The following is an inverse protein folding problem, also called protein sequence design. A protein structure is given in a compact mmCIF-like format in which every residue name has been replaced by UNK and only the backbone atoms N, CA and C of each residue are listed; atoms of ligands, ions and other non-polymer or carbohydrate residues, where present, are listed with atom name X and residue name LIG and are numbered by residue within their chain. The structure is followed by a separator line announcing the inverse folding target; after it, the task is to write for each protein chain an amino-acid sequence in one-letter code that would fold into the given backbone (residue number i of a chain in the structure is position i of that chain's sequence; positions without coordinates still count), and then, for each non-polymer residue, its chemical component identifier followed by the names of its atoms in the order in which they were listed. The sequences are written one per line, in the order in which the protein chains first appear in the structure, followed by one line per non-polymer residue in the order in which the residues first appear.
data_IF_272270140131
#
_entry.id   IF_272270140131
#
_cell.length_a   1.000
_cell.length_b   1.000
_cell.length_c   1.000
_cell.angle_alpha   90.00
_cell.angle_beta   90.00
_cell.angle_gamma   90.00
#
_symmetry.space_group_name_H-M   'P 1'
#
loop_
_entity.id
_entity.type
_entity.pdbx_description
1 polymer ?
#
# COMPACT_ATOMS: atom_id res chain seq x y z
N UNK A 1 19.53 -7.18 -28.83
CA UNK A 1 19.84 -6.74 -27.58
C UNK A 1 21.31 -7.34 -26.92
N UNK A 2 22.23 -6.86 -26.30
CA UNK A 2 23.07 -7.50 -25.42
C UNK A 2 22.77 -8.56 -24.63
N UNK A 3 23.63 -9.86 -24.55
CA UNK A 3 23.26 -10.78 -23.90
C UNK A 3 24.37 -10.92 -23.12
N UNK A 4 24.47 -10.58 -21.57
CA UNK A 4 24.99 -10.69 -20.76
C UNK A 4 25.04 -12.52 -19.90
N UNK A 5 25.96 -12.89 -19.78
CA UNK A 5 25.71 -14.35 -18.86
C UNK A 5 26.17 -13.62 -17.62
N UNK A 6 25.05 -14.23 -16.62
CA UNK A 6 25.08 -14.32 -15.20
C UNK A 6 25.18 -15.19 -14.33
N UNK A 7 26.06 -14.98 -13.59
CA UNK A 7 26.18 -16.95 -12.53
C UNK A 7 25.17 -16.45 -11.84
N UNK A 8 24.23 -17.33 -11.57
CA UNK A 8 23.40 -17.19 -10.09
C UNK A 8 23.31 -18.27 -9.52
N UNK A 9 23.05 -18.47 -8.44
CA UNK A 9 22.83 -19.84 -7.27
C UNK A 9 21.94 -20.64 -7.45
N UNK A 10 22.29 -21.72 -7.65
CA UNK A 10 21.25 -22.81 -7.96
C UNK A 10 19.69 -22.63 -7.00
N UNK A 11 19.84 -22.53 -5.61
CA UNK A 11 18.11 -21.93 -5.25
C UNK A 11 17.71 -20.65 -5.94
N UNK A 12 18.54 -19.95 -6.36
CA UNK A 12 17.99 -18.95 -7.48
C UNK A 12 17.05 -19.31 -8.25
N UNK A 13 17.96 -20.14 -9.02
CA UNK A 13 17.69 -20.71 -10.56
C UNK A 13 16.32 -21.30 -10.43
N UNK A 14 16.07 -21.98 -9.08
CA UNK A 14 15.12 -23.14 -9.01
C UNK A 14 13.80 -22.16 -8.64
N UNK A 15 13.69 -21.06 -7.98
CA UNK A 15 13.07 -19.85 -7.79
C UNK A 15 12.56 -19.60 -8.83
N UNK A 16 13.83 -19.08 -9.86
CA UNK A 16 12.92 -17.67 -11.08
C UNK A 16 12.20 -19.33 -12.04
N UNK A 17 12.47 -20.78 -12.29
CA UNK A 17 12.17 -21.28 -12.55
C UNK A 17 10.63 -22.11 -12.01
N UNK A 18 9.91 -21.97 -10.70
CA UNK A 18 8.98 -21.72 -10.20
C UNK A 18 8.23 -20.64 -10.26
N UNK A 19 8.72 -19.86 -10.62
CA UNK A 19 7.95 -18.51 -10.91
C UNK A 19 7.47 -18.06 -12.32
N UNK A 20 7.98 -19.28 -13.33
CA UNK A 20 8.05 -19.31 -15.07
C UNK A 20 6.71 -19.31 -15.35
N UNK A 21 5.82 -18.54 -15.73
CA UNK A 21 5.11 -18.61 -16.49
C UNK A 21 4.14 -18.88 -17.70
N UNK A 22 4.38 -20.09 -18.19
CA UNK A 22 4.06 -20.95 -19.41
C UNK A 22 5.29 -21.22 -20.59
N UNK A 23 5.63 -20.37 -21.46
CA UNK A 23 6.27 -20.30 -22.49
C UNK A 23 7.15 -19.35 -22.16
N UNK A 24 7.48 -18.37 -21.29
CA UNK A 24 8.29 -17.16 -20.90
C UNK A 24 9.88 -17.36 -20.78
N UNK A 25 10.35 -16.64 -21.45
CA UNK A 25 12.13 -16.69 -20.96
C UNK A 25 12.62 -16.27 -19.87
N UNK A 26 13.53 -16.64 -19.02
CA UNK A 26 14.21 -16.36 -17.89
C UNK A 26 14.23 -14.98 -17.81
N UNK A 27 14.53 -14.55 -18.47
CA UNK A 27 14.65 -12.86 -18.97
C UNK A 27 13.76 -11.93 -18.89
N UNK A 28 12.74 -12.46 -19.46
CA UNK A 28 10.80 -11.94 -19.20
C UNK A 28 10.54 -12.30 -17.62
N UNK A 29 10.96 -13.97 -16.94
CA UNK A 29 10.14 -13.88 -15.76
C UNK A 29 11.48 -12.85 -14.94
N UNK A 30 11.85 -12.36 -15.09
CA UNK A 30 12.90 -11.32 -14.04
C UNK A 30 12.65 -9.96 -14.69
N UNK A 31 12.37 -9.76 -15.50
CA UNK A 31 11.82 -8.41 -15.92
C UNK A 31 10.34 -8.01 -15.53
N UNK A 32 9.49 -9.16 -15.08
CA UNK A 32 8.26 -8.61 -14.46
C UNK A 32 8.40 -8.93 -13.34
N UNK A 33 8.65 -9.70 -12.68
CA UNK A 33 8.99 -9.55 -11.01
C UNK A 33 9.75 -8.48 -10.65
N UNK A 34 10.78 -7.66 -11.58
CA UNK A 34 11.12 -6.29 -11.23
C UNK A 34 10.30 -5.56 -11.38
N UNK A 35 9.52 -5.55 -12.40
CA UNK A 35 8.35 -4.45 -12.24
C UNK A 35 7.23 -4.92 -11.83
N UNK A 36 7.25 -5.55 -11.09
CA UNK A 36 5.77 -6.59 -9.62
C UNK A 36 6.64 -5.59 -8.16
N UNK A 37 7.84 -5.79 -8.18
CA UNK A 37 8.74 -5.44 -7.15
C UNK A 37 8.80 -3.72 -7.29
N UNK A 38 8.37 -3.07 -8.47
CA UNK A 38 8.50 -1.46 -8.23
C UNK A 38 7.34 -1.22 -8.25
N UNK A 39 6.00 -2.02 -8.82
CA UNK A 39 4.67 -2.14 -8.25
C UNK A 39 4.16 -2.22 -6.92
N UNK A 40 5.46 -2.45 -5.84
CA UNK A 40 4.89 -2.80 -4.53
C UNK A 40 5.17 -1.69 -3.78
N UNK A 41 3.85 -1.03 -3.27
CA UNK A 41 4.43 0.44 -2.58
C UNK A 41 4.37 0.39 -1.52
N UNK A 42 5.30 -0.82 -1.07
CA UNK A 42 6.07 -1.07 0.42
C UNK A 42 7.90 -0.43 -0.01
N UNK A 43 8.11 -0.81 -1.48
CA UNK A 43 9.36 -0.30 -2.14
C UNK A 43 9.09 1.08 -2.02
N UNK A 44 8.27 2.14 -1.56
CA UNK A 44 7.98 4.05 -1.85
C UNK A 44 7.97 3.91 -0.50
N UNK A 45 8.13 2.98 0.65
CA UNK A 45 8.49 3.32 1.86
C UNK A 45 9.58 3.91 2.44
N UNK A 46 9.99 4.97 1.66
CA UNK A 46 10.95 6.46 1.71
C UNK A 46 11.03 7.22 0.54
N UNK A 47 10.29 6.91 -0.30
CA UNK A 47 9.94 8.15 -1.61
C UNK A 47 9.40 10.05 -0.65
N UNK A 48 9.11 9.72 0.11
CA UNK A 48 8.38 11.37 0.93
C UNK A 48 9.55 11.74 1.16
N UNK A 49 9.91 12.86 0.55
CA UNK A 49 10.87 13.62 1.20
C UNK A 49 10.52 14.17 2.71
N UNK A 50 11.38 14.35 3.40
CA UNK A 50 10.71 14.87 4.90
C UNK A 50 9.61 16.04 4.95
N UNK A 51 9.52 16.92 4.21
CA UNK A 51 8.75 17.95 3.70
C UNK A 51 7.48 17.21 3.38
N UNK A 52 7.40 16.71 2.29
CA UNK A 52 5.93 15.93 1.56
C UNK A 52 5.47 14.95 2.20
N UNK A 53 6.64 14.17 3.71
CA UNK A 53 6.32 13.37 4.61
C UNK A 53 5.34 13.88 5.36
N UNK A 54 5.66 15.08 6.00
CA UNK A 54 4.95 15.44 7.12
C UNK A 54 3.62 16.28 6.37
N UNK A 55 3.82 16.91 5.76
CA UNK A 55 2.61 17.28 4.43
C UNK A 55 1.66 16.45 4.79
N UNK A 56 1.67 15.10 4.21
CA UNK A 56 0.73 13.91 4.03
C UNK A 56 0.37 13.61 5.64
N UNK A 57 1.67 13.14 6.76
CA UNK A 57 1.00 13.12 7.99
C UNK A 57 0.15 14.45 8.61
N UNK A 58 0.49 15.54 8.75
CA UNK A 58 -0.97 16.90 8.80
C UNK A 58 -2.15 16.65 7.98
N UNK A 59 -2.25 16.25 6.68
CA UNK A 59 -3.53 15.69 5.73
C UNK A 59 -3.94 14.55 6.37
N UNK A 60 -3.40 13.86 7.11
CA UNK A 60 -4.22 12.80 7.82
C UNK A 60 -4.48 12.81 9.03
N UNK A 61 -3.78 13.73 9.59
CA UNK A 61 -4.14 14.15 11.24
C UNK A 61 -5.43 14.92 11.41
N UNK A 62 -5.04 15.93 10.62
CA UNK A 62 -6.58 16.74 9.81
C UNK A 62 -8.34 15.69 9.70
N UNK A 63 -7.65 15.28 8.42
CA UNK A 63 -8.80 14.13 8.02
C UNK A 63 -9.46 13.33 9.42
N UNK A 64 -8.20 12.36 10.31
CA UNK A 64 -8.74 12.02 11.45
C UNK A 64 -9.80 12.86 12.58
N UNK A 65 -8.97 14.06 12.71
CA UNK A 65 -9.87 15.18 13.48
C UNK A 65 -11.18 15.28 13.12
N UNK A 66 -11.09 15.71 12.05
CA UNK A 66 -12.40 15.68 11.42
C UNK A 66 -13.39 14.90 11.17
N UNK A 67 -13.01 13.18 10.68
CA UNK A 67 -14.28 12.19 11.39
C UNK A 67 -14.51 11.94 12.38
N UNK A 68 -13.22 12.06 13.69
CA UNK A 68 -13.89 12.21 14.87
C UNK A 68 -14.82 13.04 15.48
N UNK A 69 -14.91 14.45 15.16
CA UNK A 69 -15.92 15.50 15.45
C UNK A 69 -17.30 14.89 14.87
N UNK A 70 -16.90 14.96 13.25
CA UNK A 70 -18.47 14.34 13.07
C UNK A 70 -19.13 13.10 13.31
N UNK A 71 -18.34 12.36 13.64
CA UNK A 71 -18.75 11.00 14.19
C UNK A 71 -19.40 11.09 16.15
N UNK A 72 -18.41 12.21 16.67
CA UNK A 72 -19.17 12.82 18.09
C UNK A 72 -20.20 13.73 17.60
N UNK A 73 -20.59 14.52 16.84
CA UNK A 73 -21.58 14.75 16.64
C UNK A 73 -22.88 14.14 16.01
N UNK A 74 -22.69 13.08 15.00
CA UNK A 74 -23.89 11.74 15.16
C UNK A 74 -24.43 11.63 15.93
N UNK A 75 -23.37 11.08 17.04
CA UNK A 75 -23.61 10.23 18.52
C UNK A 75 -24.27 11.23 19.32
N UNK A 76 -24.07 12.55 18.98
CA UNK A 76 -24.92 13.48 20.22
C UNK A 76 -26.26 13.06 19.51
N UNK A 77 -26.47 13.63 18.57
CA UNK A 77 -27.90 13.66 17.70
C UNK A 77 -28.43 12.53 17.69
N UNK A 78 -27.85 10.80 18.16
CA UNK A 78 -28.56 9.80 17.89
C UNK A 78 -28.79 9.91 19.83
N UNK A 79 -27.88 10.73 20.41
CA UNK A 79 -28.57 10.24 21.91
C UNK A 79 -29.37 11.13 22.71
N UNK A 80 -29.69 12.27 21.59
CA UNK A 80 -30.60 13.65 21.99
C UNK A 80 -31.95 12.84 21.31
N UNK A 81 -31.71 12.16 20.29
CA UNK A 81 -32.98 11.68 19.79
C UNK A 81 -34.21 10.38 20.64
N UNK A 82 -33.21 9.84 20.62
CA UNK A 82 -33.27 8.53 22.03
C UNK A 82 -33.64 8.65 23.68
N UNK A 83 -33.24 10.18 23.73
CA UNK A 83 -33.53 11.23 25.26
C UNK A 83 -34.86 11.82 24.79
N UNK A 84 -35.53 12.57 24.03
CA UNK A 84 -36.55 12.56 24.10
C UNK A 84 -37.70 12.19 23.92
N UNK A 85 -37.76 10.33 23.04
CA UNK A 85 -38.82 9.51 23.22
C UNK A 85 -38.76 8.64 24.65
N UNK A 86 -38.16 9.19 25.90
CA UNK A 86 -37.86 8.45 27.12
C UNK A 86 -39.27 9.31 28.26
N UNK A 87 -39.13 10.72 27.44
CA UNK A 87 -39.77 11.31 28.96
C UNK A 87 -41.11 11.75 28.17
N UNK A 88 -42.09 10.90 27.84
CA UNK A 88 -43.36 10.28 26.96
C UNK A 88 -44.53 9.79 27.77
#
# INVERSE_FOLDING_TARGET
MATKNIGIREEVYEHLKAHKQGDESFSETIQRLLEEAEEDWQTHFGFLDEETGEEFADAVEAERKRLDADLADRQREVVDALGEDSDG
#
